data_IF_627314551934
#
_entry.id   IF_627314551934
#
_cell.length_a   1.000
_cell.length_b   1.000
_cell.length_c   1.000
_cell.angle_alpha   90.00
_cell.angle_beta   90.00
_cell.angle_gamma   90.00
#
_symmetry.space_group_name_H-M   'P 1'
#
loop_
_entity.id
_entity.type
_entity.pdbx_description
1 polymer ?
#
# COMPACT_ATOMS: atom_id res chain seq x y z
N UNK A 1 0.97 -15.37 12.67
CA UNK A 1 1.81 -16.49 11.72
C UNK A 1 2.45 -15.37 10.60
N UNK A 2 3.37 -14.79 10.95
CA UNK A 2 3.57 -13.60 9.92
C UNK A 2 4.19 -14.35 7.96
N UNK A 3 5.16 -15.34 8.69
CA UNK A 3 5.85 -15.82 7.33
C UNK A 3 4.58 -16.31 6.55
N UNK A 4 3.16 -17.25 6.65
CA UNK A 4 2.67 -17.47 5.88
C UNK A 4 2.00 -15.85 5.01
N UNK A 5 1.93 -14.97 5.38
CA UNK A 5 1.72 -14.17 4.20
C UNK A 5 2.68 -13.68 3.22
N UNK A 6 3.70 -14.11 3.25
CA UNK A 6 4.86 -13.98 2.75
C UNK A 6 5.36 -15.40 1.35
N UNK A 7 4.70 -16.61 2.07
CA UNK A 7 4.91 -17.93 1.59
C UNK A 7 3.73 -18.31 0.17
N UNK A 8 3.95 -19.33 -0.32
CA UNK A 8 3.44 -20.15 -1.40
C UNK A 8 2.29 -21.01 -0.99
N UNK A 9 3.03 -21.79 0.43
CA UNK A 9 3.00 -23.14 0.67
C UNK A 9 1.34 -22.71 1.21
N UNK A 10 0.45 -24.16 1.33
CA UNK A 10 -0.59 -23.82 2.13
C UNK A 10 -0.45 -24.13 3.95
N UNK A 11 -1.32 -23.14 4.34
CA UNK A 11 -1.04 -22.92 5.74
C UNK A 11 -2.71 -23.30 6.74
N UNK A 12 -2.73 -24.78 7.95
CA UNK A 12 -3.82 -24.31 8.14
C UNK A 12 -3.68 -24.36 9.57
N UNK A 13 -4.83 -23.10 9.66
CA UNK A 13 -4.74 -22.70 11.05
C UNK A 13 -6.50 -23.46 11.45
N UNK A 14 -6.68 -23.50 12.51
CA UNK A 14 -7.93 -24.39 13.36
C UNK A 14 -8.90 -25.20 12.04
N UNK A 15 -8.00 -25.78 11.67
CA UNK A 15 -8.23 -27.20 10.44
C UNK A 15 -9.07 -26.63 9.14
N UNK A 16 -8.73 -24.87 8.63
CA UNK A 16 -9.02 -24.64 7.65
C UNK A 16 -7.55 -23.98 7.12
N UNK A 17 -7.37 -24.07 5.56
CA UNK A 17 -6.41 -23.11 4.93
C UNK A 17 -6.67 -21.76 4.61
N UNK A 18 -5.60 -21.11 5.02
CA UNK A 18 -6.01 -19.71 5.10
C UNK A 18 -5.10 -19.20 4.12
N UNK A 19 -4.40 -20.09 3.25
CA UNK A 19 -3.57 -19.58 1.71
C UNK A 19 -5.01 -18.83 0.77
N UNK A 20 -5.97 -19.30 0.79
CA UNK A 20 -6.88 -18.84 -0.39
C UNK A 20 -7.04 -17.46 0.16
N UNK A 21 -7.69 -17.21 1.13
CA UNK A 21 -7.76 -15.82 1.83
C UNK A 21 -6.61 -14.90 2.08
N UNK A 22 -5.59 -15.18 2.10
CA UNK A 22 -3.84 -14.14 1.97
C UNK A 22 -4.17 -13.51 0.35
N UNK A 23 -4.51 -14.65 -0.67
CA UNK A 23 -4.30 -14.39 -2.11
C UNK A 23 -5.43 -14.00 -2.26
N UNK A 24 -6.71 -13.36 -1.82
CA UNK A 24 -7.78 -12.59 -2.36
C UNK A 24 -7.30 -11.24 -1.49
N UNK A 25 -6.86 -11.15 -0.19
CA UNK A 25 -6.47 -9.99 0.28
C UNK A 25 -5.48 -9.00 -0.47
N UNK A 26 -4.44 -9.75 -1.06
CA UNK A 26 -3.20 -9.53 -1.80
C UNK A 26 -3.78 -8.89 -3.17
N UNK A 27 -5.01 -9.35 -3.91
CA UNK A 27 -5.75 -9.22 -5.08
C UNK A 27 -6.50 -7.50 -4.65
N UNK A 28 -7.31 -7.99 -3.71
CA UNK A 28 -8.23 -6.70 -3.80
C UNK A 28 -6.35 -5.41 -3.04
N UNK A 29 -6.19 -5.53 -2.35
CA UNK A 29 -4.54 -4.58 -2.20
C UNK A 29 -3.96 -4.52 -3.67
N UNK A 30 -3.70 -5.71 -4.57
CA UNK A 30 -3.13 -4.95 -5.50
C UNK A 30 -4.17 -3.85 -6.36
N UNK A 31 -5.46 -4.41 -6.76
CA UNK A 31 -6.18 -3.78 -7.74
C UNK A 31 -6.57 -2.84 -7.15
N UNK A 32 -6.90 -2.36 -5.78
CA UNK A 32 -6.96 -1.33 -5.30
C UNK A 32 -5.69 0.12 -5.47
N UNK A 33 -4.74 -0.65 -5.21
CA UNK A 33 -3.20 0.62 -4.84
C UNK A 33 -3.09 0.68 -6.41
N UNK A 34 -3.38 -0.22 -7.82
CA UNK A 34 -3.21 0.38 -9.20
C UNK A 34 -4.12 1.29 -9.41
N UNK A 35 -5.40 0.95 -9.35
CA UNK A 35 -6.50 2.20 -9.49
C UNK A 35 -6.25 3.51 -9.24
N UNK A 36 -5.62 3.94 -7.67
CA UNK A 36 -5.59 4.89 -7.15
C UNK A 36 -3.65 5.27 -8.09
N UNK A 37 -3.12 4.59 -7.95
CA UNK A 37 -1.77 5.30 -8.60
C UNK A 37 -2.05 5.75 -10.38
N UNK A 38 -3.25 4.86 -11.37
CA UNK A 38 -3.36 5.11 -12.31
C UNK A 38 -4.52 6.41 -12.17
N UNK A 39 -4.90 6.98 -11.45
CA UNK A 39 -5.95 7.93 -10.99
C UNK A 39 -7.49 7.76 -11.28
N UNK A 40 -7.63 6.50 -11.53
CA UNK A 40 -8.98 5.52 -11.79
C UNK A 40 -10.16 6.23 -10.64
N UNK A 41 -9.30 5.66 -9.42
CA UNK A 41 -9.82 5.90 -8.38
C UNK A 41 -10.11 7.44 -8.10
N UNK A 42 -10.85 8.18 -8.01
CA UNK A 42 -11.30 9.68 -7.77
C UNK A 42 -12.16 10.26 -6.59
N UNK A 43 -11.58 10.76 -5.77
CA UNK A 43 -12.21 11.80 -4.67
C UNK A 43 -13.96 11.92 -5.25
N UNK A 44 -14.42 12.81 -3.83
CA UNK A 44 -15.58 13.13 -4.26
C UNK A 44 -16.12 14.27 -5.41
N UNK A 45 -15.10 15.01 -5.57
CA UNK A 45 -14.61 15.96 -6.18
C UNK A 45 -14.16 15.57 -7.75
N UNK A 46 -14.16 14.13 -8.32
CA UNK A 46 -13.94 13.51 -9.31
C UNK A 46 -12.43 13.51 -9.26
N UNK A 47 -11.73 14.35 -8.57
CA UNK A 47 -10.50 14.24 -8.84
C UNK A 47 -9.39 13.19 -8.45
N UNK A 48 -8.37 12.77 -8.90
CA UNK A 48 -7.68 11.39 -8.61
C UNK A 48 -6.85 11.99 -7.36
N UNK A 49 -6.46 10.94 -6.85
CA UNK A 49 -6.15 11.01 -5.11
C UNK A 49 -4.14 11.28 -5.54
N UNK A 50 -4.48 12.25 -4.63
CA UNK A 50 -2.65 12.95 -5.18
C UNK A 50 -2.00 12.87 -3.68
N UNK A 51 -2.18 12.21 -2.42
CA UNK A 51 -2.02 12.41 -0.88
C UNK A 51 -2.41 10.69 -0.62
N UNK A 52 -1.93 10.03 0.12
CA UNK A 52 -2.39 8.88 1.23
C UNK A 52 -1.73 9.79 2.79
N UNK A 53 -2.70 9.61 3.95
CA UNK A 53 -2.35 9.87 4.60
C UNK A 53 -2.33 8.55 5.71
N UNK A 54 -1.57 7.64 6.31
CA UNK A 54 -1.69 6.85 7.50
C UNK A 54 -1.95 7.16 8.77
N UNK A 55 -2.85 6.87 9.21
CA UNK A 55 -3.57 7.11 10.51
C UNK A 55 -3.29 5.50 11.38
N UNK A 56 -2.34 5.44 12.54
CA UNK A 56 -2.55 4.45 13.19
C UNK A 56 -0.73 4.80 14.25
N UNK A 57 -0.50 3.50 15.31
CA UNK A 57 0.44 4.04 16.25
C UNK A 57 1.23 2.58 16.17
N UNK A 58 2.28 2.41 16.77
CA UNK A 58 3.30 0.94 16.78
C UNK A 58 3.33 0.81 15.40
N UNK A 59 3.24 -0.76 15.32
CA UNK A 59 3.74 -1.61 14.42
C UNK A 59 2.90 -1.54 13.11
N UNK A 60 1.54 -0.72 12.85
CA UNK A 60 0.63 -0.18 12.18
C UNK A 60 1.05 1.22 11.18
N UNK A 61 2.09 2.06 11.89
CA UNK A 61 2.47 3.29 11.39
C UNK A 61 4.49 2.77 11.03
N UNK A 62 5.10 2.10 12.32
CA UNK A 62 7.01 2.15 12.09
C UNK A 62 6.78 1.11 10.96
N UNK A 63 6.37 0.56 10.61
CA UNK A 63 6.62 -0.64 8.94
C UNK A 63 6.60 0.27 7.99
N UNK A 64 5.00 0.72 7.76
CA UNK A 64 4.70 1.23 6.61
C UNK A 64 5.98 2.64 6.36
N UNK A 65 6.33 3.10 7.24
CA UNK A 65 6.96 4.16 7.10
C UNK A 65 8.82 4.13 7.07
N UNK A 66 9.05 2.68 7.49
CA UNK A 66 10.45 2.59 7.37
C UNK A 66 10.40 1.61 5.51
N UNK A 67 9.28 1.30 5.16
CA UNK A 67 9.33 0.86 3.99
C UNK A 67 9.68 2.05 2.65
N UNK A 68 8.54 2.90 3.00
CA UNK A 68 8.53 4.23 2.03
C UNK A 68 9.33 5.15 2.22
N UNK A 69 9.79 4.82 3.51
CA UNK A 69 11.48 5.60 3.30
C UNK A 69 12.88 4.94 2.91
N UNK A 70 12.79 3.43 2.86
CA UNK A 70 13.76 2.45 2.23
C UNK A 70 13.59 2.71 0.76
N UNK A 71 12.47 3.15 0.19
CA UNK A 71 12.27 2.63 -1.36
C UNK A 71 11.47 3.97 -1.92
N UNK A 72 11.51 5.00 -0.92
CA UNK A 72 11.90 6.08 -1.59
C UNK A 72 12.06 7.09 -3.16
N UNK A 73 13.33 6.17 -3.77
CA UNK A 73 14.28 6.34 -5.02
C UNK A 73 12.98 5.67 -6.13
N UNK A 74 12.07 4.46 -5.94
CA UNK A 74 11.78 4.01 -7.11
C UNK A 74 9.81 4.32 -6.65
N UNK A 75 9.34 4.96 -5.79
CA UNK A 75 8.07 5.26 -5.45
C UNK A 75 7.23 6.01 -6.81
N UNK A 76 6.62 5.61 -7.08
CA UNK A 76 5.58 5.87 -8.53
C UNK A 76 4.25 6.32 -8.22
N UNK A 77 3.97 6.53 -6.91
CA UNK A 77 2.14 6.76 -6.70
C UNK A 77 2.24 8.35 -5.70
N UNK A 78 0.92 8.26 -4.89
CA UNK A 78 0.58 9.59 -4.68
C UNK A 78 1.72 9.44 -3.41
N UNK A 79 1.63 11.11 -2.92
CA UNK A 79 2.40 11.50 -1.26
C UNK A 79 2.07 10.46 -0.78
N UNK A 80 3.08 9.86 0.16
CA UNK A 80 2.64 9.16 1.38
C UNK A 80 3.32 9.59 2.20
N UNK A 81 4.30 10.82 2.34
CA UNK A 81 5.59 10.91 3.58
C UNK A 81 4.57 12.28 4.05
N UNK A 82 5.93 12.83 4.94
CA UNK A 82 4.95 13.55 5.35
C UNK A 82 4.68 15.39 4.55
N UNK A 83 3.57 16.19 4.83
CA UNK A 83 3.23 17.76 4.45
C UNK A 83 4.31 18.62 4.34
N UNK A 84 5.78 18.28 4.76
CA UNK A 84 7.14 18.98 4.25
C UNK A 84 7.03 18.84 2.69
N UNK A 85 7.34 17.19 2.16
CA UNK A 85 8.17 16.71 0.95
C UNK A 85 6.91 16.98 0.19
N UNK A 86 5.25 17.30 0.44
CA UNK A 86 4.48 17.50 -0.59
C UNK A 86 4.73 19.07 -1.95
N UNK A 87 5.57 20.01 -0.97
CA UNK A 87 6.24 21.01 -2.17
C UNK A 87 7.29 20.73 -2.94
N UNK A 88 7.94 19.13 -3.11
CA UNK A 88 8.41 18.57 -4.26
C UNK A 88 7.51 18.24 -5.02
N UNK A 89 8.03 18.65 -6.30
CA UNK A 89 7.04 18.45 -7.80
C UNK A 89 7.08 16.91 -7.76
N UNK A 90 5.93 16.38 -8.17
CA UNK A 90 5.36 14.74 -7.92
C UNK A 90 6.52 13.77 -8.78
N UNK A 91 7.36 13.29 -8.73
CA UNK A 91 8.21 12.13 -9.36
C UNK A 91 7.36 12.50 -10.94
N UNK A 92 8.17 12.88 -11.60
CA UNK A 92 8.12 12.98 -13.16
C UNK A 92 8.25 11.51 -13.26
N UNK A 93 7.02 11.09 -14.01
CA UNK A 93 7.05 9.95 -14.99
C UNK A 93 8.36 9.56 -15.80
N UNK A 94 8.98 8.83 -16.55
CA UNK A 94 9.81 8.98 -17.54
C UNK A 94 8.69 9.21 -18.64
#
# INVERSE_FOLDING_TARGET
>A
MHTAVRGADPVVVDGTDILPDIQRCRERMRTFATAVREGHWKGATGRPIRAILALGIGGSSLGPRLVLQALADIADGPWCDSPRTWTRSPPTTP
#
